data_IF_897897133340
#
_entry.id   IF_897897133340
#
_cell.length_a   1.000
_cell.length_b   1.000
_cell.length_c   1.000
_cell.angle_alpha   90.00
_cell.angle_beta   90.00
_cell.angle_gamma   90.00
#
_symmetry.space_group_name_H-M   'P 1'
#
loop_
_entity.id
_entity.type
_entity.pdbx_description
1 polymer ?
#
# COMPACT_ATOMS: atom_id res chain seq x y z
N UNK A 1 -31.36 -25.03 19.84
CA UNK A 1 -30.08 -25.69 20.36
C UNK A 1 -29.11 -24.13 19.57
N UNK A 2 -28.42 -23.84 20.74
CA UNK A 2 -27.87 -22.30 21.26
C UNK A 2 -26.15 -22.29 20.23
N UNK A 3 -25.87 -22.06 19.06
CA UNK A 3 -24.20 -22.38 18.30
C UNK A 3 -23.88 -20.71 19.16
N UNK A 4 -22.86 -21.20 20.05
CA UNK A 4 -21.83 -20.17 20.27
C UNK A 4 -20.84 -19.85 19.36
N UNK A 5 -20.55 -18.83 18.61
CA UNK A 5 -19.05 -18.28 18.63
C UNK A 5 -17.88 -18.37 19.01
N UNK A 6 -17.03 -19.65 18.89
CA UNK A 6 -15.29 -19.69 18.87
C UNK A 6 -15.17 -18.18 18.48
N UNK A 7 -14.85 -17.69 19.84
CA UNK A 7 -14.13 -16.16 19.95
C UNK A 7 -12.44 -16.89 20.19
N UNK A 8 -11.80 -17.01 18.22
CA UNK A 8 -10.52 -16.61 18.31
C UNK A 8 -9.77 -15.63 19.10
N UNK A 9 -8.83 -16.10 19.85
CA UNK A 9 -8.07 -14.68 20.39
C UNK A 9 -6.66 -14.84 19.47
N UNK A 10 -7.13 -13.51 19.27
CA UNK A 10 -6.11 -12.89 18.00
C UNK A 10 -4.76 -12.79 19.12
N UNK A 11 -3.34 -13.48 19.27
CA UNK A 11 -2.53 -13.39 19.70
C UNK A 11 -2.29 -12.11 18.91
N UNK A 12 -2.28 -10.84 19.16
CA UNK A 12 -1.30 -10.12 18.45
C UNK A 12 0.05 -9.94 18.97
N UNK A 13 1.03 -10.80 17.95
CA UNK A 13 2.44 -10.17 17.92
C UNK A 13 2.78 -9.27 18.19
N UNK A 14 3.34 -9.01 19.42
CA UNK A 14 3.63 -7.11 19.52
C UNK A 14 5.17 -7.02 19.08
N UNK A 15 4.79 -6.57 17.42
CA UNK A 15 6.21 -6.22 16.31
C UNK A 15 6.79 -5.30 17.71
N UNK A 16 7.77 -5.59 18.01
CA UNK A 16 8.93 -4.87 18.30
C UNK A 16 9.46 -4.20 17.00
N UNK A 17 9.33 -2.70 16.89
CA UNK A 17 9.98 -1.48 16.04
C UNK A 17 11.07 -1.40 16.42
N UNK A 18 12.04 -1.03 15.53
CA UNK A 18 13.56 -0.54 15.56
C UNK A 18 12.96 0.91 15.60
N UNK A 19 13.72 1.22 16.67
CA UNK A 19 13.55 3.33 16.75
C UNK A 19 13.46 3.64 15.69
N UNK A 20 14.03 3.38 14.58
CA UNK A 20 13.90 3.88 12.95
C UNK A 20 12.42 4.30 12.32
N UNK A 21 11.40 2.87 12.74
CA UNK A 21 10.46 2.79 12.25
C UNK A 21 9.84 3.56 12.80
N UNK A 22 9.69 3.87 14.42
CA UNK A 22 8.79 4.88 15.27
C UNK A 22 9.23 5.97 14.79
N UNK A 23 10.05 6.51 14.75
CA UNK A 23 10.61 7.94 13.92
C UNK A 23 9.66 8.05 12.54
N UNK A 24 9.63 7.42 11.92
CA UNK A 24 9.54 7.75 10.45
C UNK A 24 7.61 7.41 10.83
N UNK A 25 7.01 6.93 11.78
CA UNK A 25 5.45 6.81 12.05
C UNK A 25 5.24 8.05 12.35
N UNK A 26 5.87 8.28 13.40
CA UNK A 26 5.47 9.84 13.72
C UNK A 26 5.38 10.42 13.01
N UNK A 27 6.53 10.91 12.30
CA UNK A 27 6.64 11.81 11.01
C UNK A 27 5.37 12.10 9.91
N UNK A 28 5.10 10.38 9.57
CA UNK A 28 3.98 10.67 8.69
C UNK A 28 2.88 10.65 9.58
N UNK A 29 2.32 10.74 10.88
CA UNK A 29 0.96 11.02 11.43
C UNK A 29 0.42 9.53 11.82
N UNK A 30 1.48 8.55 11.30
CA UNK A 30 0.78 6.88 11.82
C UNK A 30 0.34 6.37 12.74
N UNK A 31 -1.00 7.13 13.87
CA UNK A 31 -1.09 6.83 15.24
C UNK A 31 -1.19 5.27 15.58
N UNK A 32 -1.53 4.54 14.70
CA UNK A 32 -2.12 3.21 15.02
C UNK A 32 -1.57 2.55 13.41
N UNK A 33 -1.11 1.20 13.78
CA UNK A 33 -0.62 0.39 13.04
C UNK A 33 -0.71 -0.96 13.37
N UNK A 34 -1.49 -1.86 12.99
CA UNK A 34 -1.59 -3.30 13.41
C UNK A 34 -1.48 -4.17 11.49
N UNK A 35 -0.13 -4.88 12.30
CA UNK A 35 0.71 -6.16 11.15
C UNK A 35 -0.40 -7.18 11.81
N UNK A 36 -1.41 -7.83 10.74
CA UNK A 36 -1.79 -9.34 11.11
C UNK A 36 -0.65 -10.20 11.01
N UNK A 37 0.50 -10.58 10.70
CA UNK A 37 1.01 -11.72 10.03
C UNK A 37 0.20 -13.14 10.10
N UNK A 38 -0.22 -12.93 8.95
CA UNK A 38 -0.99 -13.99 8.00
C UNK A 38 0.25 -14.90 7.11
N UNK A 39 0.28 -16.63 7.36
CA UNK A 39 0.76 -17.33 6.68
C UNK A 39 0.82 -16.92 5.38
N UNK A 40 1.31 -16.02 4.65
CA UNK A 40 1.33 -15.58 3.65
C UNK A 40 3.12 -15.42 3.42
N UNK A 41 3.65 -16.60 2.78
CA UNK A 41 5.14 -16.72 1.90
C UNK A 41 5.20 -14.74 1.61
N UNK A 42 6.07 -14.43 1.27
CA UNK A 42 6.61 -13.24 0.52
C UNK A 42 6.49 -13.18 0.30
N UNK A 43 5.30 -11.47 -0.29
CA UNK A 43 4.90 -10.60 -1.66
C UNK A 43 5.84 -10.47 -2.63
N UNK A 44 5.51 -10.93 -3.68
CA UNK A 44 6.04 -10.82 -4.81
C UNK A 44 5.64 -10.09 -5.93
N UNK A 45 6.33 -10.08 -6.80
CA UNK A 45 5.95 -9.15 -7.55
C UNK A 45 5.72 -7.39 -7.41
N UNK A 46 5.78 -6.55 -8.78
CA UNK A 46 5.96 -5.11 -8.74
C UNK A 46 5.12 -4.32 -8.91
N UNK A 47 3.59 -4.67 -8.41
CA UNK A 47 2.48 -3.78 -8.30
C UNK A 47 2.01 -3.21 -7.36
N UNK A 48 3.07 -3.21 -6.97
CA UNK A 48 3.40 -1.99 -5.22
C UNK A 48 3.66 -0.65 -6.01
N UNK A 49 4.81 -0.79 -6.77
CA UNK A 49 5.56 0.18 -7.61
C UNK A 49 4.69 2.02 -7.33
N UNK A 50 3.53 1.44 -7.70
CA UNK A 50 2.59 3.03 -7.96
C UNK A 50 2.53 3.64 -6.75
N UNK A 51 2.08 2.67 -5.95
CA UNK A 51 1.79 3.10 -4.39
C UNK A 51 2.88 4.01 -3.93
N UNK A 52 4.26 3.30 -4.05
CA UNK A 52 5.42 3.84 -3.29
C UNK A 52 5.97 5.13 -3.85
N UNK A 53 5.81 5.28 -4.84
CA UNK A 53 5.87 6.97 -6.25
C UNK A 53 5.24 7.54 -5.87
N UNK A 54 3.48 7.47 -5.33
CA UNK A 54 2.74 8.31 -5.10
C UNK A 54 2.52 8.88 -3.83
N UNK A 55 2.53 7.73 -2.95
CA UNK A 55 3.25 7.71 -1.69
C UNK A 55 4.40 8.96 -1.53
N UNK A 56 5.37 8.92 -2.15
CA UNK A 56 6.72 9.48 -2.31
C UNK A 56 6.42 11.06 -2.43
N UNK A 57 5.18 11.42 -3.67
CA UNK A 57 4.56 12.85 -3.66
C UNK A 57 4.30 13.12 -2.70
N UNK A 58 3.62 12.85 -1.58
CA UNK A 58 3.31 12.80 -0.66
C UNK A 58 1.51 12.63 -0.89
N UNK A 59 1.14 11.43 -1.47
CA UNK A 59 -0.41 11.19 -2.07
C UNK A 59 -0.56 9.94 -1.99
N UNK A 60 -0.71 9.77 -0.10
CA UNK A 60 -1.09 8.31 0.15
C UNK A 60 -2.31 8.07 -0.22
N UNK A 61 -2.57 6.59 -0.26
CA UNK A 61 -3.84 5.96 -1.12
C UNK A 61 -3.59 4.60 -1.76
N UNK A 62 -4.60 4.02 -2.02
CA UNK A 62 -4.41 2.73 -2.50
C UNK A 62 -4.30 2.96 -4.32
N UNK A 63 -3.19 2.44 -4.61
CA UNK A 63 -2.69 2.45 -5.87
C UNK A 63 -2.31 1.32 -6.19
N UNK A 64 -2.03 0.60 -7.31
CA UNK A 64 -1.62 -0.45 -8.02
C UNK A 64 -1.55 -0.77 -9.52
N UNK A 65 -0.24 -0.59 -9.52
CA UNK A 65 0.15 -0.59 -11.12
C UNK A 65 2.08 -0.71 -10.92
N UNK A 66 2.35 -1.61 -12.09
CA UNK A 66 3.90 -1.24 -12.17
C UNK A 66 4.51 0.11 -12.82
N UNK A 67 5.63 0.05 -12.26
CA UNK A 67 6.46 1.51 -12.98
C UNK A 67 7.33 0.95 -14.24
N UNK A 68 7.11 0.88 -15.30
CA UNK A 68 7.15 0.55 -16.59
C UNK A 68 8.62 1.87 -17.10
N UNK A 69 9.03 2.88 -17.01
CA UNK A 69 9.62 3.29 -17.05
C UNK A 69 9.72 5.12 -16.25
N UNK A 70 11.11 5.68 -16.36
CA UNK A 70 10.92 7.04 -15.91
C UNK A 70 12.42 7.88 -16.59
N UNK A 71 11.96 8.89 -16.46
CA UNK A 71 12.54 9.59 -17.96
C UNK A 71 11.90 10.85 -17.87
N UNK A 72 12.80 12.26 -17.83
CA UNK A 72 12.42 13.49 -17.51
C UNK A 72 11.84 13.56 -16.37
N UNK A 73 12.37 13.23 -15.63
CA UNK A 73 11.40 13.08 -13.98
C UNK A 73 9.71 12.88 -14.52
N UNK A 74 9.23 12.21 -15.21
CA UNK A 74 7.85 11.62 -15.38
C UNK A 74 8.68 10.01 -15.32
N UNK A 75 6.97 9.72 -14.44
CA UNK A 75 6.93 8.31 -14.28
C UNK A 75 5.87 7.63 -15.01
N UNK A 76 5.86 6.32 -16.06
CA UNK A 76 4.92 5.82 -16.77
C UNK A 76 4.47 4.49 -16.16
N UNK A 77 3.01 4.08 -15.61
CA UNK A 77 2.69 3.19 -15.20
C UNK A 77 2.21 2.22 -15.65
N UNK A 78 2.12 1.04 -15.38
CA UNK A 78 1.88 -0.40 -16.76
C UNK A 78 0.54 -1.51 -15.72
N UNK A 79 -0.18 -2.14 -16.91
CA UNK A 79 -1.36 -2.65 -16.03
C UNK A 79 -0.54 -3.95 -15.05
N UNK A 80 -1.67 -4.38 -13.95
CA UNK A 80 -1.67 -4.85 -13.15
C UNK A 80 -2.27 -6.35 -13.36
N UNK A 81 -2.21 -7.30 -13.36
CA UNK A 81 -3.24 -8.67 -13.08
C UNK A 81 -3.89 -8.80 -11.49
N UNK A 82 -5.01 -9.40 -11.70
CA UNK A 82 -5.58 -9.10 -9.97
C UNK A 82 -6.31 -8.21 -9.38
N UNK A 83 -6.59 -6.86 -10.83
CA UNK A 83 -6.89 -5.67 -9.93
C UNK A 83 -8.47 -5.51 -9.95
N UNK A 84 -9.58 -6.38 -10.10
CA UNK A 84 -10.75 -6.80 -9.56
C UNK A 84 -10.78 -7.46 -8.34
N UNK A 85 -9.96 -8.49 -8.27
CA UNK A 85 -9.30 -9.07 -6.64
C UNK A 85 -9.37 -7.94 -5.64
N UNK A 86 -8.37 -7.32 -6.20
CA UNK A 86 -7.94 -6.04 -5.28
C UNK A 86 -8.53 -5.14 -5.02
N UNK A 87 -9.74 -4.85 -5.81
CA UNK A 87 -10.58 -3.48 -6.08
C UNK A 87 -11.79 -4.26 -4.66
N UNK A 88 -12.69 -5.66 -5.13
CA UNK A 88 -13.07 -6.70 -3.64
C UNK A 88 -12.78 -6.52 -2.50
N UNK A 89 -11.18 -6.51 -2.37
CA UNK A 89 -10.67 -6.42 -0.96
C UNK A 89 -10.70 -4.85 -0.26
N UNK A 90 -11.22 -3.70 -1.06
CA UNK A 90 -10.92 -2.40 -0.51
C UNK A 90 -12.35 -2.12 -0.65
N UNK A 91 -13.37 -2.55 -0.90
CA UNK A 91 -14.90 -2.58 -0.53
C UNK A 91 -15.92 -1.13 -0.60
N UNK A 92 -15.35 0.06 0.21
CA UNK A 92 -15.51 0.93 0.68
C UNK A 92 -14.43 2.84 -0.43
N UNK A 93 -13.29 1.85 -0.54
CA UNK A 93 -12.22 2.48 -0.85
C UNK A 93 -11.89 2.23 -2.85
N UNK A 94 -11.51 3.76 -2.88
CA UNK A 94 -10.75 3.25 -4.37
C UNK A 94 -9.98 2.89 -4.54
N UNK A 95 -9.64 2.15 -5.36
CA UNK A 95 -8.52 1.72 -5.88
C UNK A 95 -8.22 2.38 -7.37
N UNK A 96 -6.87 2.96 -7.35
CA UNK A 96 -6.48 3.78 -8.16
C UNK A 96 -5.27 3.29 -9.02
N UNK A 97 -5.42 3.22 -10.34
CA UNK A 97 -4.70 2.15 -11.19
C UNK A 97 -3.82 2.91 -12.51
N UNK A 98 -3.10 2.39 -13.19
CA UNK A 98 -2.58 3.10 -14.38
C UNK A 98 -4.03 3.47 -15.79
N UNK A 99 -4.57 3.04 -15.42
CA UNK A 99 -6.16 3.97 -16.11
C UNK A 99 -6.44 5.14 -15.53
N UNK A 100 -6.21 5.54 -14.10
CA UNK A 100 -6.49 6.72 -13.61
C UNK A 100 -5.39 7.76 -13.81
N UNK A 101 -3.98 6.95 -13.62
CA UNK A 101 -2.49 7.94 -13.78
C UNK A 101 -1.79 6.59 -14.51
N UNK A 102 -1.74 7.09 -15.66
CA UNK A 102 -0.67 6.49 -16.57
C UNK A 102 0.62 7.21 -16.61
N UNK A 103 0.69 8.17 -16.29
CA UNK A 103 2.05 9.13 -16.02
C UNK A 103 1.78 9.89 -14.92
N UNK A 104 2.71 10.15 -14.43
CA UNK A 104 3.12 10.95 -13.19
C UNK A 104 4.16 11.76 -12.97
N UNK A 105 4.32 13.50 -12.89
CA UNK A 105 5.57 14.25 -13.31
C UNK A 105 5.97 14.09 -11.40
N UNK A 106 7.01 13.46 -11.07
CA UNK A 106 7.78 13.54 -9.89
C UNK A 106 8.90 14.73 -9.66
N UNK A 107 9.01 15.50 -10.47
CA UNK A 107 10.13 16.73 -10.12
C UNK A 107 9.63 17.24 -9.02
N UNK A 108 11.26 17.46 -8.56
CA UNK A 108 10.74 17.79 -6.87
C UNK A 108 10.03 18.99 -6.67
N UNK A 109 9.07 19.43 -6.26
CA UNK A 109 8.34 21.00 -6.32
C UNK A 109 9.28 22.20 -5.44
N UNK A 110 9.70 22.83 -5.99
CA UNK A 110 10.87 23.52 -5.84
C UNK A 110 10.01 25.05 -5.04
N UNK A 111 10.09 24.52 -3.71
CA UNK A 111 9.64 25.48 -2.49
C UNK A 111 10.65 25.64 -1.39
#
# INVERSE_FOLDING_TARGET
>A
MSITPLRHKSSATKLTYDSDMRELMEQFGVIDFEVHPQNVGPIKGESWEMAATMSMLGRPGNYTGTLEDYSDSVASFGPVRGVNVKRKLLKHEKLYTYSDFSTVDVSPDVH
#
